data_IF_097415290717
#
_entry.id   IF_097415290717
#
_cell.length_a   1.000
_cell.length_b   1.000
_cell.length_c   1.000
_cell.angle_alpha   90.00
_cell.angle_beta   90.00
_cell.angle_gamma   90.00
#
_symmetry.space_group_name_H-M   'P 1'
#
loop_
_entity.id
_entity.type
_entity.pdbx_description
1 polymer ?
#
# COMPACT_ATOMS: atom_id res chain seq x y z
N UNK A 1 41.75 -14.02 -41.04
CA UNK A 1 42.03 -12.58 -40.39
C UNK A 1 41.24 -12.44 -38.90
N UNK A 2 42.28 -12.38 -38.36
CA UNK A 2 41.78 -12.67 -36.72
C UNK A 2 41.76 -11.47 -36.39
N UNK A 3 40.53 -10.97 -36.22
CA UNK A 3 40.48 -9.65 -35.12
C UNK A 3 40.71 -9.74 -33.90
N UNK A 4 41.96 -9.26 -33.59
CA UNK A 4 42.55 -8.72 -32.65
C UNK A 4 41.33 -8.30 -31.16
N UNK A 5 40.40 -8.79 -30.73
CA UNK A 5 39.53 -8.43 -29.45
C UNK A 5 40.53 -7.83 -28.51
N UNK A 6 40.44 -6.44 -28.81
CA UNK A 6 41.28 -5.29 -27.53
C UNK A 6 40.60 -5.63 -26.74
N UNK A 7 41.30 -5.79 -25.46
CA UNK A 7 41.31 -6.50 -24.45
C UNK A 7 40.23 -4.76 -23.51
N UNK A 8 39.45 -4.81 -23.28
CA UNK A 8 38.26 -4.04 -22.58
C UNK A 8 39.24 -3.07 -21.55
N UNK A 9 39.57 -2.07 -21.82
CA UNK A 9 40.18 -1.43 -20.00
C UNK A 9 39.56 -1.86 -19.32
N UNK A 10 40.68 -2.04 -18.45
CA UNK A 10 40.65 -2.80 -16.72
C UNK A 10 40.27 -1.42 -16.02
N UNK A 11 40.50 -0.05 -16.64
CA UNK A 11 40.18 0.46 -15.57
C UNK A 11 38.31 1.46 -15.96
N UNK A 12 37.78 1.60 -15.03
CA UNK A 12 36.71 2.69 -14.73
C UNK A 12 37.30 3.78 -15.06
N UNK A 13 36.37 5.01 -15.77
CA UNK A 13 36.45 6.05 -15.93
C UNK A 13 36.18 6.51 -14.75
N UNK A 14 36.76 7.65 -14.01
CA UNK A 14 36.61 8.14 -12.47
C UNK A 14 35.28 8.69 -12.20
N UNK A 15 34.38 9.10 -13.04
CA UNK A 15 32.83 9.28 -13.11
C UNK A 15 32.35 7.96 -12.66
N UNK A 16 32.85 7.11 -13.50
CA UNK A 16 31.80 5.43 -13.35
C UNK A 16 32.25 4.86 -11.73
N UNK A 17 32.94 5.37 -11.54
CA UNK A 17 33.63 5.07 -10.14
C UNK A 17 32.91 5.54 -8.90
N UNK A 18 33.07 7.10 -8.96
CA UNK A 18 31.99 7.46 -8.02
C UNK A 18 30.59 7.54 -8.10
N UNK A 19 30.37 7.65 -9.16
CA UNK A 19 29.16 7.27 -9.46
C UNK A 19 28.54 5.68 -9.22
N UNK A 20 29.27 4.26 -9.06
CA UNK A 20 29.18 3.53 -8.48
C UNK A 20 29.23 3.26 -7.06
N UNK A 21 30.44 4.22 -5.83
CA UNK A 21 30.52 4.41 -4.90
C UNK A 21 29.48 4.97 -4.44
N UNK A 22 29.02 6.06 -5.02
CA UNK A 22 27.60 6.75 -4.86
C UNK A 22 26.25 5.76 -4.35
N UNK A 23 25.90 5.07 -5.54
CA UNK A 23 25.09 3.93 -5.57
C UNK A 23 24.94 2.88 -4.63
N UNK A 24 26.47 2.39 -5.02
CA UNK A 24 26.16 1.42 -3.82
C UNK A 24 26.30 1.88 -2.12
N UNK A 25 26.46 3.07 -1.68
CA UNK A 25 26.15 3.31 0.02
C UNK A 25 24.73 3.92 -0.45
N UNK A 26 24.30 4.75 -1.33
CA UNK A 26 22.87 5.41 -1.32
C UNK A 26 21.41 3.75 -1.64
N UNK A 27 21.61 3.20 -2.28
CA UNK A 27 20.81 2.14 -2.32
C UNK A 27 21.03 1.14 -1.57
N UNK A 28 22.36 0.74 -0.73
CA UNK A 28 22.73 -0.06 -0.07
C UNK A 28 22.40 0.69 1.49
N UNK A 29 22.46 1.38 1.80
CA UNK A 29 21.52 1.73 2.89
C UNK A 29 20.41 2.08 2.88
N UNK A 30 19.55 2.41 1.60
CA UNK A 30 18.23 2.53 1.87
C UNK A 30 18.00 1.09 2.11
N UNK A 31 17.67 0.33 1.09
CA UNK A 31 17.62 -1.19 1.37
C UNK A 31 17.39 -1.75 2.90
N UNK A 32 19.11 -0.87 3.47
CA UNK A 32 18.89 -1.49 4.46
C UNK A 32 18.54 -0.64 5.58
N UNK A 33 18.03 0.56 5.78
CA UNK A 33 17.54 1.31 6.80
C UNK A 33 15.50 1.20 6.71
N UNK A 34 15.65 1.04 5.03
CA UNK A 34 14.04 1.02 5.02
C UNK A 34 13.60 -0.62 5.47
N UNK A 35 13.27 -0.28 6.43
CA UNK A 35 12.61 -1.81 7.28
C UNK A 35 11.87 -2.56 5.80
N UNK A 36 10.72 -2.28 5.58
CA UNK A 36 10.00 -3.14 4.62
C UNK A 36 10.62 -3.55 2.99
N UNK A 37 11.64 -2.85 2.77
CA UNK A 37 12.83 -3.69 2.08
C UNK A 37 13.52 -4.95 2.12
N UNK A 38 13.46 -4.94 3.86
CA UNK A 38 14.46 -6.51 4.06
C UNK A 38 13.33 -7.15 5.07
N UNK A 39 12.06 -6.77 5.39
CA UNK A 39 11.43 -7.24 6.33
C UNK A 39 10.47 -8.94 5.48
N UNK A 40 10.01 -8.75 3.86
CA UNK A 40 9.50 -9.37 3.02
C UNK A 40 10.82 -10.94 3.31
N UNK A 41 12.08 -11.05 3.09
CA UNK A 41 12.64 -11.76 3.46
C UNK A 41 12.80 -12.62 4.67
N UNK A 42 11.85 -12.71 6.31
CA UNK A 42 11.90 -13.00 6.91
C UNK A 42 10.68 -14.51 6.99
N UNK A 43 10.07 -14.15 5.28
CA UNK A 43 9.24 -15.21 5.24
C UNK A 43 7.64 -15.42 6.28
N UNK A 44 8.00 -16.50 6.46
CA UNK A 44 7.05 -17.41 7.34
C UNK A 44 7.56 -17.24 8.74
N UNK A 45 8.98 -17.26 9.02
CA UNK A 45 9.24 -16.43 10.06
C UNK A 45 8.43 -15.83 10.39
N UNK A 46 8.05 -14.45 10.14
CA UNK A 46 7.49 -13.57 10.18
C UNK A 46 6.04 -13.88 11.38
N UNK A 47 5.67 -14.59 11.88
CA UNK A 47 4.35 -15.33 12.52
C UNK A 47 4.89 -15.13 13.66
N UNK A 48 6.23 -15.42 13.98
CA UNK A 48 6.60 -15.33 15.19
C UNK A 48 7.12 -13.97 15.86
N UNK A 49 7.25 -13.36 14.93
CA UNK A 49 7.58 -11.78 15.38
C UNK A 49 6.10 -10.75 15.86
N UNK A 50 6.57 -9.74 16.90
CA UNK A 50 5.11 -8.93 16.51
C UNK A 50 4.96 -8.35 15.83
N UNK A 51 3.63 -7.26 16.02
CA UNK A 51 2.84 -7.02 14.71
C UNK A 51 3.61 -5.66 14.21
N UNK A 52 4.69 -5.08 15.46
CA UNK A 52 5.33 -3.94 15.03
C UNK A 52 6.86 -4.02 14.93
N UNK A 53 7.42 -5.48 14.45
CA UNK A 53 8.80 -5.74 14.29
C UNK A 53 8.83 -4.79 13.01
N UNK A 54 8.34 -4.81 12.16
CA UNK A 54 8.50 -4.09 10.85
C UNK A 54 9.16 -2.47 11.02
N UNK A 55 8.55 -2.27 12.19
CA UNK A 55 9.20 -0.75 13.03
C UNK A 55 10.12 -0.54 13.77
N UNK A 56 10.98 -1.38 14.23
CA UNK A 56 12.09 -1.60 15.19
C UNK A 56 13.10 -0.63 15.05
N UNK A 57 13.91 -1.10 13.77
CA UNK A 57 14.77 -0.22 12.87
C UNK A 57 14.31 1.56 13.03
N UNK A 58 13.66 1.67 12.56
CA UNK A 58 13.18 3.17 12.73
C UNK A 58 12.57 3.58 14.54
N UNK A 59 12.00 2.45 15.27
CA UNK A 59 12.18 3.18 16.12
C UNK A 59 13.77 3.12 17.15
N UNK A 60 14.18 2.43 16.96
CA UNK A 60 15.86 2.66 16.81
C UNK A 60 16.60 3.95 16.98
N UNK A 61 16.29 4.12 15.90
CA UNK A 61 16.38 5.64 14.88
C UNK A 61 16.20 6.72 15.27
N UNK A 62 14.99 7.06 15.77
CA UNK A 62 13.89 8.03 16.56
C UNK A 62 14.57 8.70 17.16
N UNK A 63 14.88 8.29 18.25
CA UNK A 63 15.78 9.89 19.01
C UNK A 63 17.22 10.17 18.11
N UNK A 64 17.44 9.95 17.26
CA UNK A 64 18.72 10.51 16.28
C UNK A 64 17.88 11.71 15.45
N UNK A 65 16.36 10.55 14.76
CA UNK A 65 15.67 11.52 13.53
C UNK A 65 15.15 12.29 13.93
N UNK A 66 14.44 12.59 15.06
CA UNK A 66 13.64 13.67 15.76
C UNK A 66 14.68 14.35 16.11
N UNK A 67 15.90 14.26 16.40
CA UNK A 67 16.77 15.83 17.01
C UNK A 67 17.47 16.11 15.80
N UNK A 68 17.60 15.39 14.26
CA UNK A 68 17.86 15.96 12.74
C UNK A 68 16.57 17.11 12.30
N UNK A 69 15.35 16.03 12.87
CA UNK A 69 14.19 17.19 12.68
C UNK A 69 14.36 18.29 13.27
N UNK A 70 14.39 18.36 14.23
CA UNK A 70 14.16 19.45 14.68
C UNK A 70 15.82 20.70 14.74
N UNK A 71 17.09 20.05 14.68
CA UNK A 71 18.29 20.56 14.92
C UNK A 71 18.30 21.39 13.57
N UNK A 72 17.78 20.39 12.10
CA UNK A 72 17.78 20.94 10.92
C UNK A 72 16.80 21.63 10.26
N UNK A 73 15.38 21.24 10.42
CA UNK A 73 14.42 21.03 9.83
C UNK A 73 12.83 22.31 10.59
N UNK A 74 13.67 21.89 12.00
CA UNK A 74 12.43 23.02 12.62
C UNK A 74 11.09 22.29 12.69
N UNK A 75 11.32 20.78 13.35
CA UNK A 75 10.08 19.81 13.23
C UNK A 75 10.00 18.87 14.18
N UNK A 76 9.02 18.26 14.57
CA UNK A 76 8.83 17.67 15.61
C UNK A 76 8.57 15.86 14.36
N UNK A 77 9.39 15.71 13.97
CA UNK A 77 9.52 14.38 13.47
C UNK A 77 9.69 13.00 14.36
N UNK A 78 8.14 12.27 14.53
CA UNK A 78 7.94 11.26 15.29
C UNK A 78 7.32 10.49 14.52
N UNK A 79 7.44 9.12 14.63
CA UNK A 79 7.00 7.59 14.13
C UNK A 79 5.30 7.57 14.67
N UNK A 80 4.23 7.64 13.83
CA UNK A 80 2.86 7.12 13.80
C UNK A 80 2.76 5.77 13.23
N UNK A 81 2.02 4.99 13.66
CA UNK A 81 1.71 3.41 13.29
C UNK A 81 0.19 3.76 12.53
N UNK A 82 0.22 4.47 11.91
CA UNK A 82 -1.03 4.76 10.93
C UNK A 82 -0.56 3.95 9.57
N UNK A 83 0.08 3.62 9.11
CA UNK A 83 0.43 2.68 7.64
C UNK A 83 1.21 3.49 7.07
N UNK A 84 1.09 4.86 7.01
CA UNK A 84 1.81 6.05 6.22
C UNK A 84 3.14 5.67 5.77
N UNK A 85 4.29 5.72 4.80
CA UNK A 85 5.08 5.61 4.47
C UNK A 85 5.88 6.71 4.10
N UNK A 86 4.98 7.90 3.94
CA UNK A 86 5.51 9.50 3.80
C UNK A 86 5.98 10.70 5.12
N UNK A 87 5.70 10.04 6.07
CA UNK A 87 5.98 10.49 6.98
C UNK A 87 7.14 11.18 7.30
N UNK A 88 6.83 12.29 8.11
CA UNK A 88 8.12 13.51 8.18
C UNK A 88 9.07 12.80 9.13
N UNK A 89 9.73 12.00 9.61
CA UNK A 89 10.53 10.84 10.09
C UNK A 89 11.15 10.29 8.77
N UNK A 90 10.21 9.74 8.05
CA UNK A 90 10.98 9.18 6.85
C UNK A 90 11.44 9.82 5.99
N UNK A 91 11.04 10.79 6.20
CA UNK A 91 11.55 12.22 4.76
C UNK A 91 13.23 12.83 5.54
N UNK A 92 13.02 12.57 6.55
CA UNK A 92 14.47 13.12 7.90
C UNK A 92 15.26 11.79 7.47
N UNK A 93 14.88 10.68 7.58
CA UNK A 93 15.30 9.25 7.65
C UNK A 93 16.51 9.12 5.91
N UNK A 94 15.49 9.39 5.13
CA UNK A 94 16.42 10.19 3.68
C UNK A 94 17.10 10.82 3.34
N UNK A 95 16.95 12.10 4.02
CA UNK A 95 17.76 13.09 4.40
C UNK A 95 19.45 12.55 4.70
N UNK A 96 19.25 12.23 5.64
CA UNK A 96 20.59 11.25 7.08
C UNK A 96 21.04 9.94 5.56
N UNK A 97 19.98 9.23 5.09
CA UNK A 97 21.25 8.31 4.11
C UNK A 97 21.56 8.82 3.24
N UNK A 98 21.03 10.25 2.51
CA UNK A 98 21.56 10.79 1.44
C UNK A 98 22.87 11.66 1.64
N UNK A 99 23.04 12.49 2.53
CA UNK A 99 24.49 12.80 3.82
C UNK A 99 25.15 11.77 3.61
N UNK A 100 24.57 10.48 4.53
CA UNK A 100 25.65 9.92 4.38
C UNK A 100 26.72 8.73 3.89
N UNK A 101 25.87 8.75 2.66
CA UNK A 101 26.03 8.22 1.02
C UNK A 101 27.00 9.36 0.37
N UNK A 102 26.75 10.69 0.76
CA UNK A 102 27.99 11.50 -0.33
C UNK A 102 28.77 11.62 0.01
N UNK A 103 29.05 11.96 1.89
CA UNK A 103 30.12 12.30 2.97
C UNK A 103 30.89 10.65 2.55
N UNK A 104 30.26 9.57 2.66
CA UNK A 104 31.25 8.09 2.66
C UNK A 104 31.40 8.09 0.76
N UNK A 105 30.62 9.03 0.21
CA UNK A 105 31.26 8.97 -1.43
C UNK A 105 32.65 9.34 -1.98
N UNK A 106 32.77 10.67 -0.73
CA UNK A 106 33.70 11.68 -1.01
C UNK A 106 34.84 10.66 -0.27
N UNK A 107 34.82 10.39 0.87
CA UNK A 107 35.74 9.60 1.87
C UNK A 107 36.40 8.38 0.95
N UNK A 108 35.51 8.03 0.12
CA UNK A 108 35.78 6.55 -0.58
C UNK A 108 36.56 7.21 -1.56
N UNK A 109 36.25 8.24 -2.37
CA UNK A 109 36.94 8.20 -3.43
C UNK A 109 38.25 9.30 -3.06
N UNK A 110 38.68 9.77 -1.83
CA UNK A 110 39.90 10.00 -1.62
C UNK A 110 40.56 9.03 -1.09
N UNK A 111 40.33 7.74 -0.55
CA UNK A 111 41.27 7.34 0.33
C UNK A 111 41.15 5.78 -0.54
N UNK A 112 40.36 5.53 -1.63
CA UNK A 112 39.64 3.80 -2.22
C UNK A 112 41.09 3.74 -3.22
N UNK A 113 42.21 3.10 -3.08
CA UNK A 113 42.64 2.63 -4.20
C UNK A 113 42.12 2.00 -5.60
N UNK A 114 41.50 1.07 -5.52
CA UNK A 114 40.78 0.49 -6.16
C UNK A 114 40.06 0.84 -7.63
N UNK A 115 40.24 0.67 -8.42
CA UNK A 115 40.20 1.53 -10.06
C UNK A 115 38.82 0.69 -10.68
N UNK A 116 38.55 -0.41 -10.44
CA UNK A 116 37.55 -0.94 -10.95
C UNK A 116 36.85 -1.98 -9.95
N UNK A 117 35.10 -1.72 -9.95
CA UNK A 117 34.36 -2.49 -9.31
C UNK A 117 33.15 -3.43 -9.74
N UNK A 118 33.60 -4.14 -11.28
CA UNK A 118 32.95 -4.50 -11.61
C UNK A 118 31.77 -6.37 -10.59
N UNK A 119 32.97 -6.92 -10.17
CA UNK A 119 32.16 -7.74 -8.80
C UNK A 119 31.37 -7.48 -7.92
N UNK A 120 31.69 -6.24 -7.31
CA UNK A 120 30.80 -5.63 -6.33
C UNK A 120 29.48 -5.09 -7.02
N UNK A 121 29.64 -4.44 -8.27
CA UNK A 121 28.74 -3.93 -8.85
C UNK A 121 27.64 -4.88 -9.22
N UNK A 122 27.78 -6.04 -9.62
CA UNK A 122 27.09 -7.33 -10.14
C UNK A 122 26.33 -7.76 -8.91
N UNK A 123 27.14 -7.71 -7.30
CA UNK A 123 26.65 -7.73 -5.91
C UNK A 123 25.35 -7.02 -5.87
N UNK A 124 26.08 -5.63 -6.17
CA UNK A 124 24.39 -4.37 -5.79
C UNK A 124 23.49 -4.88 -6.76
N UNK A 125 23.59 -4.79 -8.02
CA UNK A 125 22.64 -5.12 -9.09
C UNK A 125 21.51 -5.99 -8.20
N UNK A 126 22.39 -7.42 -8.03
CA UNK A 126 21.83 -8.41 -7.64
C UNK A 126 20.67 -8.47 -6.24
N UNK A 127 21.23 -7.49 -5.20
CA UNK A 127 20.62 -7.59 -3.99
C UNK A 127 18.95 -6.33 -4.34
N UNK A 128 19.79 -5.29 -5.11
CA UNK A 128 18.64 -4.46 -5.60
C UNK A 128 18.10 -5.11 -6.05
N UNK A 129 18.25 -5.82 -6.93
CA UNK A 129 16.78 -6.74 -8.14
C UNK A 129 16.27 -7.60 -6.93
N UNK A 130 16.71 -8.46 -6.02
CA UNK A 130 15.89 -9.15 -5.23
C UNK A 130 14.69 -8.15 -4.20
N UNK A 131 15.46 -7.02 -3.79
CA UNK A 131 14.75 -6.11 -2.85
C UNK A 131 13.81 -5.86 -3.50
N UNK A 132 13.81 -5.12 -4.78
CA UNK A 132 12.57 -4.88 -6.01
C UNK A 132 11.93 -6.05 -6.35
N UNK A 133 12.06 -7.47 -6.54
CA UNK A 133 11.31 -8.72 -6.75
C UNK A 133 10.41 -8.88 -5.62
N UNK A 134 10.87 -8.91 -3.94
CA UNK A 134 10.06 -9.23 -3.25
C UNK A 134 9.00 -7.72 -3.06
N UNK A 135 9.53 -6.65 -3.09
CA UNK A 135 8.20 -5.67 -3.15
C UNK A 135 7.40 -5.57 -3.60
N UNK A 136 7.61 -5.77 -5.51
CA UNK A 136 6.72 -6.02 -6.18
C UNK A 136 5.49 -7.24 -6.22
N UNK A 137 6.10 -8.24 -5.92
CA UNK A 137 5.70 -9.85 -5.35
C UNK A 137 4.45 -9.22 -4.15
N UNK A 138 5.12 -8.74 -3.22
CA UNK A 138 4.17 -8.05 -1.95
C UNK A 138 3.13 -6.96 -2.52
N UNK A 139 3.22 -6.34 -3.52
CA UNK A 139 2.31 -5.03 -3.91
C UNK A 139 1.41 -6.09 -4.45
N UNK A 140 1.84 -6.46 -5.70
CA UNK A 140 1.31 -7.52 -6.59
C UNK A 140 0.01 -8.18 -5.60
N UNK A 141 0.99 -9.11 -5.06
CA UNK A 141 -0.21 -10.04 -4.27
C UNK A 141 -1.05 -9.28 -3.34
N UNK A 142 -0.81 -8.51 -2.87
CA UNK A 142 -2.05 -6.94 -2.17
C UNK A 142 -3.60 -6.74 -3.06
N UNK A 143 -2.97 -6.77 -4.32
CA UNK A 143 -4.16 -6.52 -5.62
C UNK A 143 -4.78 -7.92 -6.10
N UNK A 144 -3.62 -8.82 -6.19
CA UNK A 144 -3.98 -10.12 -6.77
C UNK A 144 -5.26 -10.61 -6.00
N UNK A 145 -5.05 -10.68 -4.83
CA UNK A 145 -6.09 -10.72 -3.81
C UNK A 145 -6.60 -9.69 -3.40
N UNK A 146 -7.69 -9.33 -3.67
CA UNK A 146 -7.84 -7.87 -3.21
C UNK A 146 -8.21 -6.91 -2.28
N UNK A 147 -6.93 -7.01 -1.46
CA UNK A 147 -6.99 -6.67 0.48
C UNK A 147 -6.21 -5.27 0.10
N UNK A 148 -5.61 -4.48 -0.91
CA UNK A 148 -4.78 -3.67 -0.86
C UNK A 148 -6.02 -2.36 -0.74
N UNK A 149 -7.02 -2.00 -2.00
CA UNK A 149 -8.23 -1.49 -2.27
C UNK A 149 -9.19 -2.52 -2.21
N UNK A 150 -9.90 -2.28 -0.97
CA UNK A 150 -11.28 -3.02 -0.77
C UNK A 150 -12.82 -2.62 -1.67
N UNK A 151 -13.86 -3.28 -1.78
CA UNK A 151 -14.84 -3.07 -2.28
C UNK A 151 -15.04 -1.52 -1.15
N UNK A 152 -15.71 -0.24 -1.83
CA UNK A 152 -15.88 0.85 -1.46
C UNK A 152 -17.33 0.43 -0.53
N UNK A 153 -16.84 0.68 0.95
CA UNK A 153 -18.00 0.79 2.05
C UNK A 153 -19.14 1.31 2.01
N UNK A 154 -20.36 0.62 2.59
CA UNK A 154 -21.47 0.79 2.43
C UNK A 154 -21.34 2.59 2.91
N UNK A 155 -20.47 3.30 3.91
CA UNK A 155 -20.56 4.37 4.15
C UNK A 155 -20.25 5.34 2.98
N UNK A 156 -19.24 5.32 2.12
CA UNK A 156 -19.38 5.61 0.28
C UNK A 156 -20.01 5.48 0.20
N UNK A 157 -21.11 4.62 -0.06
CA UNK A 157 -22.43 5.08 -0.54
C UNK A 157 -23.20 6.31 -1.05
N UNK A 158 -23.08 6.68 0.46
CA UNK A 158 -23.79 7.97 1.24
C UNK A 158 -23.11 9.46 1.11
N UNK A 159 -21.72 9.22 0.97
CA UNK A 159 -20.63 10.27 0.64
C UNK A 159 -20.90 11.05 -0.76
N UNK A 160 -21.00 12.11 -0.49
CA UNK A 160 -20.87 12.80 -1.91
C UNK A 160 -19.30 12.67 -2.39
N UNK A 161 -19.17 12.90 -3.58
CA UNK A 161 -18.16 12.57 -4.10
C UNK A 161 -16.90 13.98 -4.02
N UNK A 162 -17.48 15.15 -3.54
CA UNK A 162 -16.79 16.50 -3.47
C UNK A 162 -16.37 16.31 -1.90
N UNK A 163 -16.48 15.44 -0.82
CA UNK A 163 -16.43 15.17 0.25
C UNK A 163 -15.20 14.13 0.74
N UNK A 164 -14.69 13.19 -0.73
CA UNK A 164 -13.77 12.50 -1.21
C UNK A 164 -12.63 13.33 -0.88
N UNK A 165 -11.85 12.46 -0.12
CA UNK A 165 -10.01 13.30 -0.51
C UNK A 165 -9.74 12.43 -1.55
N UNK A 166 -8.32 13.56 -2.76
CA UNK A 166 -8.43 12.24 -3.77
C UNK A 166 -7.52 10.94 -3.36
N UNK A 167 -6.92 10.65 -2.18
CA UNK A 167 -6.54 9.44 -2.04
C UNK A 167 -7.77 8.40 -1.58
N UNK A 168 -9.01 9.19 -1.19
CA UNK A 168 -9.88 7.97 -0.98
C UNK A 168 -10.83 7.80 -2.55
N UNK A 169 -11.12 8.86 -2.91
CA UNK A 169 -11.44 8.92 -4.13
C UNK A 169 -10.71 7.39 -5.33
N UNK A 170 -9.57 8.00 -5.04
CA UNK A 170 -8.76 6.51 -5.90
C UNK A 170 -8.57 5.25 -5.79
N UNK A 171 -8.80 5.29 -4.57
CA UNK A 171 -8.78 3.53 -3.65
C UNK A 171 -10.10 3.24 -3.49
N UNK A 172 -11.57 4.43 -3.74
CA UNK A 172 -12.52 3.58 -4.12
C UNK A 172 -12.58 2.92 -5.64
N UNK A 173 -12.24 3.57 -6.84
CA UNK A 173 -12.16 4.02 -8.23
C UNK A 173 -11.50 2.74 -8.38
N UNK A 174 -10.90 2.19 -7.68
CA UNK A 174 -10.14 0.72 -7.79
C UNK A 174 -10.88 -0.22 -6.94
N UNK A 175 -10.85 -0.02 -6.06
CA UNK A 175 -12.02 -1.02 -5.12
C UNK A 175 -13.52 -1.25 -5.62
N UNK A 176 -13.81 -0.04 -6.38
CA UNK A 176 -15.57 -0.77 -7.15
C UNK A 176 -15.55 -1.34 -8.60
N UNK A 177 -14.04 -2.28 -8.73
CA UNK A 177 -13.47 -2.89 -9.76
C UNK A 177 -12.34 -3.96 -9.02
N UNK A 178 -12.88 -4.93 -8.90
CA UNK A 178 -12.03 -5.87 -8.45
C UNK A 178 -10.87 -6.69 -9.62
N UNK A 179 -11.64 -6.80 -10.60
CA UNK A 179 -10.99 -7.24 -11.73
C UNK A 179 -9.94 -5.94 -12.27
N UNK A 180 -10.11 -5.08 -12.42
CA UNK A 180 -9.39 -3.48 -12.62
C UNK A 180 -7.76 -3.87 -11.84
N UNK A 181 -8.23 -4.06 -10.26
CA UNK A 181 -7.16 -4.26 -8.80
C UNK A 181 -6.52 -5.31 -9.84
N UNK A 182 -7.49 -6.69 -9.48
CA UNK A 182 -6.65 -7.91 -9.94
C UNK A 182 -5.78 -7.89 -11.18
N UNK A 183 -5.73 -7.05 -12.10
CA UNK A 183 -5.21 -6.81 -13.24
C UNK A 183 -3.26 -6.02 -12.89
N UNK A 184 -4.05 -4.94 -12.24
CA UNK A 184 -2.95 -4.51 -11.84
C UNK A 184 -1.40 -4.80 -11.03
N UNK A 185 -2.19 -5.90 -10.15
CA UNK A 185 -1.89 -6.71 -9.42
C UNK A 185 -0.82 -7.88 -9.89
N UNK A 186 -1.68 -8.25 -11.00
CA UNK A 186 -1.00 -9.17 -11.84
C UNK A 186 0.31 -9.14 -12.88
N UNK A 187 0.45 -7.55 -12.94
CA UNK A 187 1.45 -6.50 -13.58
C UNK A 187 2.27 -6.97 -12.82
N UNK A 188 2.20 -6.02 -11.08
CA UNK A 188 3.67 -6.49 -10.21
C UNK A 188 3.89 -7.18 -9.96
N UNK A 189 2.71 -8.31 -9.89
CA UNK A 189 3.49 -9.84 -9.30
C UNK A 189 4.26 -10.23 -10.37
N UNK A 190 3.80 -10.45 -11.96
CA UNK A 190 4.57 -10.95 -12.54
C UNK A 190 6.10 -10.24 -13.05
N UNK A 191 6.49 -8.95 -13.06
CA UNK A 191 7.96 -8.63 -12.98
C UNK A 191 8.33 -8.41 -11.50
N UNK A 192 8.31 -8.95 -10.49
CA UNK A 192 8.54 -9.27 -9.01
C UNK A 192 8.83 -10.70 -9.71
N UNK A 193 7.94 -11.89 -9.73
CA UNK A 193 8.62 -13.21 -10.41
C UNK A 193 9.24 -12.87 -11.14
N UNK A 194 9.59 -12.54 -12.29
CA UNK A 194 10.71 -12.45 -13.39
C UNK A 194 12.11 -11.85 -13.03
N UNK A 195 11.85 -10.97 -12.12
CA UNK A 195 13.21 -10.17 -11.30
C UNK A 195 13.88 -11.23 -10.85
N UNK A 196 13.39 -12.04 -9.56
CA UNK A 196 13.67 -13.59 -9.35
C UNK A 196 14.62 -14.40 -10.36
N UNK A 197 13.89 -14.39 -11.63
CA UNK A 197 15.06 -15.63 -12.62
C UNK A 197 15.89 -14.53 -13.72
N UNK A 198 16.99 -14.95 -13.05
CA UNK A 198 18.07 -13.97 -13.77
C UNK A 198 18.07 -14.20 -15.28
N UNK A 199 17.40 -14.79 -15.91
CA UNK A 199 17.23 -15.21 -17.20
C UNK A 199 16.24 -14.16 -18.05
N UNK A 200 15.15 -13.55 -17.10
CA UNK A 200 13.87 -12.90 -17.47
C UNK A 200 14.19 -11.82 -16.51
N UNK A 201 15.36 -11.60 -16.15
CA UNK A 201 15.05 -10.26 -15.11
C UNK A 201 14.97 -8.75 -15.88
N UNK A 202 15.73 -9.00 -17.47
CA UNK A 202 15.84 -7.66 -17.69
C UNK A 202 14.24 -7.28 -18.56
N UNK A 203 13.20 -8.58 -18.62
CA UNK A 203 11.39 -7.84 -18.70
C UNK A 203 11.40 -7.49 -17.70
N UNK A 204 11.58 -8.04 -15.99
CA UNK A 204 11.05 -8.09 -15.34
C UNK A 204 11.19 -6.72 -14.96
N UNK A 205 12.61 -6.03 -15.21
CA UNK A 205 12.95 -4.49 -14.91
C UNK A 205 12.23 -3.69 -15.66
N UNK A 206 12.38 -3.89 -17.12
CA UNK A 206 11.10 -2.83 -17.81
C UNK A 206 9.46 -2.64 -17.41
N UNK A 207 9.22 -4.23 -17.10
CA UNK A 207 7.62 -3.81 -16.48
C UNK A 207 7.81 -3.07 -15.01
N UNK A 208 8.59 -3.57 -14.15
CA UNK A 208 8.54 -3.09 -13.09
C UNK A 208 8.78 -1.24 -13.05
N UNK A 209 9.67 -1.40 -13.68
CA UNK A 209 9.56 0.34 -14.23
C UNK A 209 8.46 1.08 -14.82
N UNK A 210 7.95 0.50 -15.98
CA UNK A 210 6.71 1.05 -16.12
C UNK A 210 5.53 1.51 -15.21
N UNK A 211 5.25 -0.26 -14.04
CA UNK A 211 4.34 -0.36 -13.04
C UNK A 211 4.96 0.77 -12.08
N UNK A 212 5.93 0.64 -12.02
CA UNK A 212 6.44 1.99 -11.13
C UNK A 212 6.15 3.59 -10.69
N UNK A 213 6.37 3.59 -12.32
CA UNK A 213 6.20 5.05 -13.06
C UNK A 213 4.86 5.33 -12.81
N UNK A 214 3.77 4.00 -13.09
CA UNK A 214 2.36 4.82 -12.83
C UNK A 214 1.90 4.82 -11.47
N UNK A 215 2.30 3.67 -10.36
CA UNK A 215 2.33 3.65 -9.24
C UNK A 215 2.82 5.19 -8.38
N UNK A 216 4.10 5.83 -8.61
CA UNK A 216 4.97 6.64 -8.46
C UNK A 216 3.54 7.87 -8.59
N UNK A 217 3.21 8.15 -10.22
CA UNK A 217 2.43 9.30 -10.77
C UNK A 217 1.30 9.36 -9.65
N UNK A 218 0.58 8.43 -9.40
CA UNK A 218 -0.65 7.94 -8.61
C UNK A 218 -0.22 8.49 -7.42
N UNK A 219 0.58 8.36 -6.35
CA UNK A 219 1.17 8.36 -5.32
C UNK A 219 1.53 9.89 -5.18
N UNK A 220 1.78 10.98 -6.27
CA UNK A 220 2.06 12.18 -6.19
C UNK A 220 1.27 12.80 -6.64
N UNK A 221 0.13 12.25 -7.32
CA UNK A 221 -0.81 13.43 -7.81
C UNK A 221 -2.02 12.82 -6.79
N UNK A 222 -2.56 12.26 -6.13
CA UNK A 222 -3.56 11.45 -5.28
C UNK A 222 -3.06 11.43 -3.34
N UNK A 223 -1.88 11.73 -3.53
CA UNK A 223 -1.83 12.10 -2.18
C UNK A 223 -1.40 10.91 -1.23
N UNK A 224 -0.83 9.63 -1.82
CA UNK A 224 -1.25 8.43 -1.58
C UNK A 224 1.04 8.61 -0.51
N UNK A 225 0.52 7.51 0.43
CA UNK A 225 1.13 8.02 1.41
C UNK A 225 2.69 6.62 1.15
N UNK A 226 3.00 6.54 0.15
CA UNK A 226 4.05 5.82 -0.32
C UNK A 226 4.75 6.27 -1.40
N UNK A 227 5.08 7.57 -1.78
CA UNK A 227 5.97 8.27 -2.59
C UNK A 227 7.50 7.83 -2.36
N UNK A 228 7.99 7.79 -1.21
CA UNK A 228 9.13 7.56 -0.70
C UNK A 228 9.79 5.93 -1.57
N UNK A 229 8.88 4.86 -0.70
CA UNK A 229 9.13 3.64 -1.41
C UNK A 229 8.87 3.67 -2.82
N UNK A 230 7.93 3.91 -3.53
CA UNK A 230 7.69 3.81 -4.69
C UNK A 230 8.86 4.49 -5.82
N UNK A 231 8.56 5.84 -5.61
CA UNK A 231 10.03 6.50 -5.86
C UNK A 231 11.70 5.82 -5.88
N UNK A 232 11.89 5.15 -4.94
CA UNK A 232 12.89 4.42 -5.23
C UNK A 232 13.33 2.79 -5.38
N UNK A 233 11.94 2.50 -5.78
CA UNK A 233 11.61 1.53 -6.62
C UNK A 233 11.84 1.17 -7.82
N UNK A 234 10.98 2.84 -8.71
CA UNK A 234 11.36 3.26 -9.91
C UNK A 234 12.86 3.57 -10.30
N UNK A 235 13.08 4.00 -9.15
CA UNK A 235 15.01 4.86 -9.67
C UNK A 235 15.86 3.59 -9.35
N UNK A 236 15.71 2.27 -8.69
CA UNK A 236 16.28 1.22 -8.46
C UNK A 236 16.24 0.32 -9.97
N UNK A 237 15.12 0.31 -10.42
CA UNK A 237 14.25 -0.45 -11.69
C UNK A 237 15.22 0.11 -12.82
N UNK A 238 15.54 1.68 -13.07
CA UNK A 238 16.15 2.18 -13.71
C UNK A 238 17.35 2.07 -13.56
N UNK A 239 18.32 1.43 -12.37
CA UNK A 239 19.58 1.13 -11.67
C UNK A 239 19.37 -0.29 -12.94
N UNK A 240 19.15 -1.46 -12.56
CA UNK A 240 19.26 -2.53 -12.79
C UNK A 240 18.92 -2.29 -14.50
N UNK A 241 18.60 -1.39 -15.32
CA UNK A 241 18.14 -1.27 -16.68
C UNK A 241 19.15 -0.12 -17.30
N UNK A 242 20.12 0.08 -16.49
CA UNK A 242 21.18 1.08 -16.67
C UNK A 242 22.26 0.21 -17.52
N UNK A 243 22.83 -0.78 -17.42
CA UNK A 243 24.11 -1.79 -18.05
C UNK A 243 22.97 -1.93 -19.08
N UNK A 244 22.30 -2.24 -19.77
CA UNK A 244 21.00 -3.03 -20.86
C UNK A 244 20.41 -1.95 -21.59
N UNK A 245 21.06 -0.18 -20.75
CA UNK A 245 19.91 1.04 -21.71
C UNK A 245 20.90 0.67 -23.04
N UNK A 246 22.00 0.27 -23.34
CA UNK A 246 22.59 0.34 -25.16
C UNK A 246 21.87 -0.55 -25.98
N UNK A 247 22.11 -1.68 -25.11
CA UNK A 247 21.04 -2.99 -25.73
C UNK A 247 20.03 -2.75 -26.28
N UNK A 248 19.25 -2.34 -25.06
CA UNK A 248 17.83 -2.25 -25.35
C UNK A 248 17.45 -1.05 -26.50
N UNK A 249 18.11 -0.17 -26.59
CA UNK A 249 18.42 1.20 -27.51
C UNK A 249 17.96 0.16 -28.58
N UNK A 250 19.30 -0.24 -29.11
CA UNK A 250 19.57 -0.78 -29.92
C UNK A 250 18.55 -1.98 -30.37
N UNK A 251 17.98 -2.40 -29.95
CA UNK A 251 17.28 -3.57 -30.44
C UNK A 251 15.52 -2.70 -30.47
N UNK A 252 15.45 -1.88 -29.90
CA UNK A 252 14.24 -1.63 -29.71
C UNK A 252 13.81 -0.18 -30.68
N UNK A 253 14.81 0.55 -30.62
CA UNK A 253 14.78 2.28 -31.45
C UNK A 253 15.33 1.93 -32.97
N UNK A 254 16.75 1.53 -33.05
CA UNK A 254 17.38 1.70 -33.83
C UNK A 254 17.92 0.40 -34.93
N UNK A 255 16.65 -1.07 -34.43
CA UNK A 255 16.77 -2.16 -35.18
C UNK A 255 17.80 -2.54 -35.36
N UNK A 256 18.94 -2.73 -34.44
CA UNK A 256 20.14 -3.32 -34.48
C UNK A 256 20.16 -4.56 -33.83
N UNK A 257 20.76 -6.00 -34.43
CA UNK A 257 21.43 -6.72 -33.74
C UNK A 257 22.26 -6.47 -32.61
N UNK A 258 21.94 -7.67 -31.30
CA UNK A 258 23.27 -6.93 -29.74
C UNK A 258 23.73 -8.42 -29.72
N UNK A 259 24.94 -8.34 -29.16
CA UNK A 259 25.52 -9.74 -28.61
C UNK A 259 24.81 -9.45 -26.99
N UNK A 260 25.29 -11.08 -26.35
CA UNK A 260 25.14 -11.02 -25.20
C UNK A 260 25.07 -10.02 -24.22
N UNK A 261 24.26 -9.97 -22.96
CA UNK A 261 25.05 -8.72 -21.65
C UNK A 261 25.80 -8.68 -21.36
N UNK A 262 26.31 -7.57 -21.32
CA UNK A 262 27.44 -7.03 -20.65
C UNK A 262 27.27 -6.78 -18.64
N UNK A 263 26.28 -7.02 -18.68
CA UNK A 263 25.93 -6.20 -17.42
C UNK A 263 26.86 -6.86 -16.33
N UNK A 264 27.07 -6.19 -15.03
CA UNK A 264 27.88 -6.86 -14.12
C UNK A 264 27.22 -8.11 -13.55
N UNK A 265 27.80 -9.55 -12.73
CA UNK A 265 27.33 -10.26 -12.61
C UNK A 265 28.54 -10.81 -11.32
N UNK A 266 27.67 -11.44 -10.36
CA UNK A 266 28.71 -11.55 -9.39
C UNK A 266 29.56 -12.95 -9.33
N UNK A 267 28.71 -14.01 -10.20
CA UNK A 267 29.33 -15.15 -10.51
C UNK A 267 29.94 -15.79 -11.29
N UNK A 268 31.45 -16.22 -11.43
CA UNK A 268 31.74 -16.32 -13.04
C UNK A 268 31.99 -17.95 -13.30
N UNK A 269 31.57 -19.15 -12.20
CA UNK A 269 31.58 -20.46 -13.21
C UNK A 269 30.03 -20.65 -13.42
N UNK A 270 29.63 -21.83 -14.33
CA UNK A 270 28.76 -22.53 -14.73
C UNK A 270 28.29 -23.37 -13.20
N UNK A 271 28.44 -23.34 -12.48
CA UNK A 271 28.18 -24.05 -11.51
C UNK A 271 27.47 -23.42 -10.43
N UNK A 272 28.88 -22.23 -9.97
CA UNK A 272 28.34 -21.00 -8.93
C UNK A 272 26.69 -20.34 -9.67
N UNK A 273 26.98 -20.10 -11.03
CA UNK A 273 25.71 -19.36 -11.51
C UNK A 273 24.37 -20.27 -11.77
N UNK A 274 24.51 -21.76 -11.79
CA UNK A 274 23.24 -22.64 -11.37
C UNK A 274 22.74 -22.58 -10.13
N UNK A 275 23.38 -22.76 -9.10
CA UNK A 275 23.23 -22.62 -7.73
C UNK A 275 22.81 -21.13 -7.31
N UNK A 276 23.08 -20.15 -7.68
CA UNK A 276 22.85 -18.97 -7.45
C UNK A 276 21.50 -18.53 -8.10
N UNK A 277 21.29 -19.46 -9.72
CA UNK A 277 19.75 -19.54 -9.89
C UNK A 277 18.51 -20.33 -9.21
N UNK A 278 18.67 -21.54 -8.77
CA UNK A 278 18.62 -22.33 -7.60
C UNK A 278 17.69 -21.43 -6.28
N UNK A 279 19.09 -21.07 -5.65
CA UNK A 279 18.63 -20.13 -4.53
C UNK A 279 17.40 -18.67 -4.80
N UNK A 280 17.97 -18.04 -5.80
CA UNK A 280 16.57 -16.78 -5.72
C UNK A 280 15.71 -17.70 -6.65
N UNK A 281 15.40 -18.82 -6.82
CA UNK A 281 14.20 -19.29 -7.17
C UNK A 281 13.61 -19.70 -6.06
N UNK A 282 14.53 -20.48 -5.17
CA UNK A 282 13.80 -21.33 -3.69
C UNK A 282 13.58 -20.16 -2.73
N UNK A 283 14.24 -18.85 -3.04
CA UNK A 283 13.78 -17.48 -2.27
C UNK A 283 12.41 -17.14 -2.85
N UNK A 284 12.12 -16.86 -4.07
CA UNK A 284 11.51 -16.24 -4.68
C UNK A 284 9.87 -17.40 -4.12
N UNK A 285 9.96 -18.24 -4.53
CA UNK A 285 9.01 -19.49 -3.74
C UNK A 285 9.06 -19.16 -2.35
N UNK A 286 10.04 -18.68 -1.39
CA UNK A 286 9.88 -18.76 -0.13
C UNK A 286 8.79 -17.27 0.16
N UNK A 287 9.41 -16.26 -0.35
CA UNK A 287 8.76 -14.64 -0.06
C UNK A 287 7.32 -14.96 -0.54
N UNK A 288 7.00 -15.58 -1.69
CA UNK A 288 5.54 -15.57 -2.36
C UNK A 288 4.54 -16.34 -1.66
N UNK A 289 5.37 -17.64 -1.08
CA UNK A 289 4.35 -18.28 -0.35
C UNK A 289 3.94 -17.70 1.04
N UNK A 290 5.09 -17.43 1.71
CA UNK A 290 4.58 -15.93 2.76
C UNK A 290 3.73 -14.89 2.32
N UNK A 291 4.35 -13.78 1.57
CA UNK A 291 3.14 -13.16 1.52
C UNK A 291 1.81 -13.49 1.19
N UNK A 292 1.55 -14.17 0.63
CA UNK A 292 0.37 -15.01 0.18
C UNK A 292 -0.33 -15.55 1.50
N UNK A 293 0.13 -15.94 2.45
CA UNK A 293 -0.28 -16.57 3.44
C UNK A 293 -0.82 -15.33 4.62
N UNK A 294 0.47 -14.09 4.55
CA UNK A 294 -0.31 -12.82 5.28
C UNK A 294 -1.47 -12.41 4.56
N UNK A 295 -1.41 -11.85 3.24
CA UNK A 295 -2.18 -10.79 2.61
C UNK A 295 -3.46 -11.95 2.32
N UNK A 296 -3.81 -13.24 2.23
CA UNK A 296 -5.05 -14.24 2.61
C UNK A 296 -5.62 -13.77 3.94
N UNK A 297 -4.41 -13.62 5.13
CA UNK A 297 -5.26 -13.30 6.46
C UNK A 297 -5.65 -12.06 6.10
N UNK A 298 -5.75 -11.25 6.03
CA UNK A 298 -6.23 -9.62 5.34
C UNK A 298 -7.26 -9.78 4.70
N UNK A 299 -6.96 -10.28 3.53
CA UNK A 299 -8.39 -10.82 2.34
C UNK A 299 -9.17 -11.16 3.94
N UNK A 300 -8.79 -12.17 4.51
CA UNK A 300 -10.63 -12.67 5.00
C UNK A 300 -11.12 -11.59 6.17
N UNK A 301 -10.32 -10.83 6.71
CA UNK A 301 -10.42 -9.40 7.43
C UNK A 301 -11.02 -8.93 6.50
N UNK A 302 -10.89 -8.41 5.21
CA UNK A 302 -11.55 -7.28 4.63
C UNK A 302 -12.52 -7.56 3.41
N UNK A 303 -12.14 -8.53 2.54
CA UNK A 303 -13.06 -8.87 2.17
C UNK A 303 -14.31 -9.17 1.72
N UNK A 304 -15.45 -9.36 0.88
CA UNK A 304 -16.64 -8.91 1.02
C UNK A 304 -17.27 -10.70 1.83
N UNK A 305 -16.24 -12.02 1.95
CA UNK A 305 -17.07 -12.54 3.03
C UNK A 305 -16.05 -12.52 4.60
N UNK A 306 -16.06 -11.29 4.80
CA UNK A 306 -15.15 -11.03 6.03
C UNK A 306 -16.55 -11.66 6.96
N UNK A 307 -16.32 -11.20 8.28
CA UNK A 307 -17.48 -11.64 9.37
C UNK A 307 -18.10 -10.02 9.13
N UNK A 308 -19.57 -10.01 9.53
CA UNK A 308 -20.20 -9.05 9.28
C UNK A 308 -20.92 -9.12 10.92
N UNK A 309 -21.30 -7.80 11.38
CA UNK A 309 -21.99 -7.39 12.50
C UNK A 309 -23.60 -8.12 12.30
N UNK A 310 -23.98 -8.06 13.62
CA UNK A 310 -25.47 -8.14 13.07
C UNK A 310 -26.46 -7.11 12.79
N UNK A 311 -27.05 -7.35 12.12
CA UNK A 311 -28.10 -6.12 11.21
C UNK A 311 -27.11 -5.47 9.83
N UNK A 312 -26.07 -6.22 9.75
CA UNK A 312 -25.44 -5.85 8.77
C UNK A 312 -26.49 -5.21 7.23
N UNK A 313 -26.18 -3.73 7.16
CA UNK A 313 -26.52 -2.99 5.67
C UNK A 313 -26.58 -1.24 6.27
N UNK A 314 -27.44 -1.07 5.27
CA UNK A 314 -27.73 0.30 5.44
C UNK A 314 -29.23 0.56 5.69
N UNK A 315 -29.51 1.38 6.85
CA UNK A 315 -30.95 1.60 7.25
C UNK A 315 -31.51 2.90 7.14
N UNK A 316 -32.72 2.89 6.59
CA UNK A 316 -33.14 4.21 6.25
C UNK A 316 -34.32 4.63 7.95
N UNK A 317 -33.85 5.80 8.64
CA UNK A 317 -34.76 5.69 9.46
C UNK A 317 -36.23 6.38 9.59
N UNK A 318 -37.18 5.84 9.97
CA UNK A 318 -38.72 6.60 8.78
C UNK A 318 -39.39 6.98 10.01
N UNK A 319 -39.51 6.67 11.51
CA UNK A 319 -39.74 7.21 12.14
C UNK A 319 -38.82 7.35 13.65
N UNK A 320 -38.98 8.62 14.06
CA UNK A 320 -38.28 8.95 15.57
C UNK A 320 -38.96 9.50 16.31
N UNK A 321 -39.17 9.68 17.58
CA UNK A 321 -39.32 9.69 19.02
C UNK A 321 -38.68 10.11 19.73
N UNK A 322 -38.67 11.45 20.56
CA UNK A 322 -37.90 11.46 21.75
C UNK A 322 -38.82 12.04 22.47
N UNK A 323 -38.12 11.22 23.66
CA UNK A 323 -38.84 12.00 24.89
C UNK A 323 -40.65 11.71 24.49
N UNK A 324 -40.89 11.12 23.91
CA UNK A 324 -42.49 10.34 24.30
C UNK A 324 -42.68 11.13 22.66
N UNK A 325 -42.48 12.22 22.04
CA UNK A 325 -42.63 13.17 20.65
C UNK A 325 -42.52 12.66 19.38
N UNK A 326 -43.35 12.47 18.94
CA UNK A 326 -42.66 12.10 17.61
C UNK A 326 -41.81 13.46 16.74
N UNK A 327 -39.95 13.28 16.70
CA UNK A 327 -39.76 14.33 16.31
C UNK A 327 -39.23 14.17 14.75
N UNK A 328 -40.05 14.75 14.19
CA UNK A 328 -40.14 15.32 12.12
C UNK A 328 -38.68 15.47 11.79
N UNK A 329 -38.48 15.12 11.01
CA UNK A 329 -36.80 14.95 10.20
C UNK A 329 -36.54 16.56 9.62
N UNK A 330 -36.59 17.47 10.93
CA UNK A 330 -36.27 18.76 10.42
C UNK A 330 -34.39 18.95 10.42
N UNK A 331 -33.83 19.32 9.28
CA UNK A 331 -33.18 19.76 8.76
C UNK A 331 -32.00 20.88 9.65
N UNK A 332 -32.86 21.35 11.12
CA UNK A 332 -32.12 22.33 11.98
C UNK A 332 -32.24 21.18 13.35
N UNK A 333 -32.46 19.92 13.03
CA UNK A 333 -32.23 19.52 14.23
C UNK A 333 -30.55 18.56 13.86
N UNK A 334 -29.97 19.08 14.66
CA UNK A 334 -28.40 18.41 14.36
C UNK A 334 -28.12 16.80 15.16
N UNK A 335 -29.07 16.55 15.61
CA UNK A 335 -28.58 15.27 16.53
C UNK A 335 -29.70 14.08 16.19
N UNK A 336 -30.78 14.06 15.57
CA UNK A 336 -31.64 13.41 14.73
C UNK A 336 -30.69 12.35 13.83
N UNK A 337 -30.52 11.15 14.03
CA UNK A 337 -30.36 10.24 12.87
C UNK A 337 -31.09 9.78 11.65
N UNK A 338 -30.59 9.93 10.49
CA UNK A 338 -31.56 10.08 9.01
C UNK A 338 -31.30 8.26 8.96
N UNK A 339 -30.03 8.15 8.65
CA UNK A 339 -29.42 6.90 8.20
C UNK A 339 -28.74 6.34 9.43
N UNK A 340 -28.86 4.36 9.62
CA UNK A 340 -27.93 3.82 10.15
C UNK A 340 -27.22 3.33 9.57
N UNK A 341 -25.84 2.85 9.67
CA UNK A 341 -24.94 2.05 8.63
C UNK A 341 -24.10 1.06 9.54
N UNK A 342 -24.93 -0.23 9.58
CA UNK A 342 -24.17 -1.33 10.20
C UNK A 342 -22.89 -2.17 9.13
N UNK A 343 -21.72 -2.07 9.09
CA UNK A 343 -20.99 -2.88 8.14
C UNK A 343 -19.77 -3.24 8.74
N UNK A 344 -19.04 -3.00 9.75
CA UNK A 344 -17.67 -3.68 10.79
C UNK A 344 -17.82 -3.74 12.08
N UNK A 345 -17.89 -4.57 12.62
CA UNK A 345 -17.63 -5.07 13.94
C UNK A 345 -17.10 -4.19 14.77
N UNK A 346 -17.91 -4.29 15.67
CA UNK A 346 -17.06 -2.69 16.76
C UNK A 346 -17.14 -1.15 16.38
N UNK A 347 -17.85 -1.31 15.09
CA UNK A 347 -18.32 0.42 15.15
C UNK A 347 -19.58 0.36 14.67
N UNK A 348 -20.18 1.64 14.77
CA UNK A 348 -21.59 1.84 14.57
C UNK A 348 -21.59 3.57 13.25
N UNK A 349 -22.00 3.60 12.52
CA UNK A 349 -21.96 4.55 11.40
C UNK A 349 -23.68 5.22 11.43
N UNK A 350 -23.95 6.13 11.81
CA UNK A 350 -24.72 6.92 11.29
C UNK A 350 -24.95 8.67 10.36
N UNK A 351 -25.53 8.75 9.99
CA UNK A 351 -25.91 9.85 9.49
C UNK A 351 -26.73 10.92 9.76
N UNK A 352 -26.69 11.88 9.75
CA UNK A 352 -27.34 13.23 10.73
C UNK A 352 -27.98 13.42 9.51
N UNK A 353 -28.93 14.07 9.61
CA UNK A 353 -30.16 15.30 8.76
C UNK A 353 -29.63 15.49 7.95
N UNK A 354 -28.56 16.73 8.77
CA UNK A 354 -27.69 17.75 7.74
C UNK A 354 -27.22 17.03 6.42
N UNK A 355 -27.01 15.80 6.78
CA UNK A 355 -25.71 15.06 5.61
C UNK A 355 -24.84 14.30 6.55
N UNK A 356 -24.16 14.84 7.66
CA UNK A 356 -23.19 14.69 7.93
C UNK A 356 -22.63 13.42 8.52
N UNK A 357 -22.06 12.66 8.00
CA UNK A 357 -21.67 11.00 8.44
C UNK A 357 -20.66 10.70 9.88
N UNK A 358 -20.99 9.89 10.56
CA UNK A 358 -20.12 9.75 11.79
C UNK A 358 -20.20 8.57 11.75
N UNK A 359 -18.96 8.11 11.85
CA UNK A 359 -18.40 6.50 12.49
C UNK A 359 -17.92 6.85 14.20
N UNK A 360 -18.54 5.98 14.65
CA UNK A 360 -17.93 5.53 16.00
C UNK A 360 -17.79 4.02 16.77
N UNK A 361 -17.00 3.65 17.52
CA UNK A 361 -16.78 3.11 18.08
C UNK A 361 -18.29 2.23 18.85
N UNK A 362 -18.47 0.85 18.55
CA UNK A 362 -19.94 0.69 19.25
C UNK A 362 -20.09 -1.18 18.51
N UNK A 363 -20.64 -1.54 20.06
CA UNK A 363 -20.95 -2.97 20.24
C UNK A 363 -22.18 -3.65 19.86
N UNK A 364 -22.82 -4.65 19.27
CA UNK A 364 -23.97 -5.36 18.88
C UNK A 364 -23.83 -6.33 19.04
N UNK A 365 -24.52 -6.44 20.57
CA UNK A 365 -24.75 -8.38 21.05
C UNK A 365 -26.38 -8.35 20.51
N UNK A 366 -26.29 -9.78 19.41
CA UNK A 366 -27.27 -10.20 19.08
C UNK A 366 -27.54 -11.09 20.43
N UNK A 367 -27.19 -11.74 20.88
CA UNK A 367 -27.87 -12.65 22.29
C UNK A 367 -28.70 -11.72 23.36
N UNK A 368 -28.37 -10.91 23.52
CA UNK A 368 -29.29 -9.46 24.60
C UNK A 368 -29.85 -8.43 24.11
N UNK A 369 -29.81 -8.12 22.46
CA UNK A 369 -30.58 -7.69 21.68
C UNK A 369 -30.15 -5.65 21.74
N UNK A 370 -29.09 -5.54 22.54
CA UNK A 370 -28.24 -4.44 22.94
C UNK A 370 -27.67 -3.85 21.78
N UNK A 371 -27.32 -2.72 22.04
CA UNK A 371 -26.31 -1.26 20.80
C UNK A 371 -25.92 -0.37 21.41
N UNK A 372 -24.20 -0.69 21.89
CA UNK A 372 -23.65 0.54 22.93
C UNK A 372 -22.49 1.28 21.96
N UNK A 373 -22.99 2.32 22.14
CA UNK A 373 -22.14 3.34 21.65
C UNK A 373 -21.32 4.55 22.65
N UNK A 374 -19.93 4.19 23.54
CA UNK A 374 -19.93 4.92 24.05
C UNK A 374 -19.58 6.65 23.78
N UNK A 375 -19.81 7.23 24.22
CA UNK A 375 -19.43 8.72 24.45
C UNK A 375 -18.03 9.27 24.04
N UNK A 376 -17.68 9.72 23.03
CA UNK A 376 -16.64 10.22 22.53
C UNK A 376 -15.98 11.45 23.59
N UNK A 377 -14.70 10.63 24.42
CA UNK A 377 -13.97 12.12 25.38
C UNK A 377 -13.57 13.41 24.89
N UNK A 378 -13.78 13.44 23.43
CA UNK A 378 -13.74 14.55 22.63
C UNK A 378 -14.98 15.79 22.14
N UNK A 379 -16.20 15.15 22.85
CA UNK A 379 -17.55 15.28 22.80
C UNK A 379 -18.10 15.47 21.38
N UNK A 380 -17.55 14.90 20.50
CA UNK A 380 -17.90 14.60 19.06
C UNK A 380 -19.24 13.20 18.95
N UNK A 381 -19.31 12.34 19.66
CA UNK A 381 -20.43 11.40 19.43
C UNK A 381 -21.02 11.50 21.08
N UNK A 382 -22.41 11.60 20.84
CA UNK A 382 -23.21 11.25 22.22
C UNK A 382 -23.20 9.97 22.19
N UNK A 383 -23.10 9.73 23.37
CA UNK A 383 -23.48 8.21 24.29
C UNK A 383 -24.96 7.77 23.41
N UNK A 384 -24.81 6.24 23.29
CA UNK A 384 -26.28 5.50 22.84
C UNK A 384 -26.32 3.77 23.45
N UNK A 385 -27.39 3.79 24.30
CA UNK A 385 -27.88 2.43 24.93
C UNK A 385 -28.94 2.01 24.38
N UNK A 386 -29.03 1.28 23.37
CA UNK A 386 -30.21 1.11 22.70
C UNK A 386 -30.41 -0.84 22.77
N UNK A 387 -31.68 -1.09 22.42
CA UNK A 387 -31.91 -2.10 22.05
C UNK A 387 -32.82 -2.34 21.21
N UNK A 388 -32.70 -3.17 20.50
CA UNK A 388 -33.28 -3.60 18.67
C UNK A 388 -34.48 -4.86 18.93
N UNK A 389 -34.86 -4.24 18.27
CA UNK A 389 -35.88 -5.81 17.81
C UNK A 389 -36.07 -5.50 16.03
N UNK A 390 -35.87 -7.05 16.08
CA UNK A 390 -35.75 -7.21 14.33
C UNK A 390 -36.78 -7.90 13.97
N UNK A 391 -38.50 -7.64 13.33
CA UNK A 391 -39.57 -8.39 13.23
C UNK A 391 -39.33 -9.10 11.87
N UNK A 392 -38.72 -8.42 10.94
CA UNK A 392 -38.37 -8.55 9.83
C UNK A 392 -37.44 -8.11 9.12
N UNK A 393 -36.77 -9.06 8.37
CA UNK A 393 -35.27 -9.18 7.44
C UNK A 393 -35.40 -7.84 7.24
N UNK A 394 -36.47 -6.42 6.74
CA UNK A 394 -35.76 -5.21 6.75
C UNK A 394 -36.66 -4.44 6.98
N UNK A 395 -36.88 -4.54 8.29
CA UNK A 395 -37.25 -3.15 9.57
C UNK A 395 -36.83 -3.75 10.84
N UNK A 396 -36.57 -3.21 11.55
CA UNK A 396 -35.64 -3.33 12.84
C UNK A 396 -36.26 -1.74 13.48
N UNK A 397 -36.73 -1.87 15.10
CA UNK A 397 -36.90 -0.70 16.00
C UNK A 397 -35.74 -0.70 16.77
N UNK A 398 -35.20 0.18 16.94
CA UNK A 398 -34.31 0.81 18.34
C UNK A 398 -35.46 1.57 19.33
N UNK A 399 -34.98 0.96 20.66
CA UNK A 399 -35.26 1.51 21.48
C UNK A 399 -34.48 1.90 22.76
N UNK A 400 -34.25 2.79 23.11
CA UNK A 400 -33.45 3.51 24.30
C UNK A 400 -33.18 4.81 24.47
N UNK A 401 -31.91 5.14 25.32
CA UNK A 401 -31.30 6.26 24.87
C UNK A 401 -30.21 6.83 24.08
N UNK A 402 -30.22 8.22 23.90
CA UNK A 402 -29.41 8.69 22.79
C UNK A 402 -28.58 10.39 23.40
N UNK A 403 -27.87 10.09 23.31
CA UNK A 403 -27.10 11.52 24.11
C UNK A 403 -28.38 12.15 25.34
N UNK A 404 -28.63 10.93 25.96
CA UNK A 404 -29.63 11.54 27.42
C UNK A 404 -30.87 11.90 26.76
N UNK A 405 -31.39 11.48 25.99
CA UNK A 405 -32.65 11.78 25.48
C UNK A 405 -33.22 10.32 25.10
N UNK A 406 -34.48 9.71 26.15
CA UNK A 406 -35.14 8.85 25.56
C UNK A 406 -35.56 8.79 23.66
N UNK A 407 -35.26 7.73 23.10
CA UNK A 407 -35.49 7.67 21.62
C UNK A 407 -36.44 6.36 21.36
N UNK A 408 -37.28 6.33 20.28
CA UNK A 408 -37.56 5.40 19.35
C UNK A 408 -37.59 5.79 18.01
N UNK A 409 -36.60 4.45 17.30
CA UNK A 409 -36.67 4.69 16.11
C UNK A 409 -37.14 3.66 15.23
N UNK A 410 -37.77 3.87 14.86
CA UNK A 410 -37.77 2.54 13.05
C UNK A 410 -37.00 2.83 11.69
N UNK A 411 -36.55 1.34 11.69
CA UNK A 411 -35.46 0.99 10.82
C UNK A 411 -36.38 0.80 9.36
N UNK A 412 -35.95 0.94 8.11
CA UNK A 412 -36.14 -0.02 6.51
C UNK A 412 -34.68 -0.12 6.19
N UNK A 413 -34.61 -1.07 5.75
CA UNK A 413 -33.56 -1.66 5.42
C UNK A 413 -33.18 -1.04 3.70
N UNK A 414 -32.00 -0.04 3.67
CA UNK A 414 -31.48 0.27 2.08
C UNK A 414 -31.17 -1.11 1.39
N UNK A 415 -31.81 -1.04 0.25
CA UNK A 415 -30.45 -2.57 -0.72
C UNK A 415 -29.09 -1.23 -1.36
N UNK A 416 -28.19 -1.99 -1.05
CA UNK A 416 -27.01 -1.23 -1.26
C UNK A 416 -26.74 -1.37 -3.22
N UNK A 417 -27.41 -2.29 -3.59
CA UNK A 417 -27.42 -2.57 -4.94
C UNK A 417 -28.16 -1.87 -6.17
N UNK A 418 -28.97 -0.97 -5.41
CA UNK A 418 -29.77 0.47 -5.80
C UNK A 418 -28.86 1.42 -6.37
N UNK A 419 -27.61 1.66 -5.57
CA UNK A 419 -26.94 2.78 -5.20
C UNK A 419 -26.20 2.54 -7.14
N UNK A 420 -26.41 4.09 -8.10
CA UNK A 420 -25.98 3.52 -9.39
C UNK A 420 -24.39 2.82 -9.57
N UNK A 421 -23.67 3.43 -8.79
CA UNK A 421 -22.00 2.62 -8.33
C UNK A 421 -22.02 1.28 -8.38
N UNK A 422 -23.33 0.44 -7.62
CA UNK A 422 -22.82 -1.45 -7.48
C UNK A 422 -23.92 -1.95 -9.21
N UNK A 423 -25.38 -0.97 -8.91
CA UNK A 423 -26.18 -1.02 -10.09
C UNK A 423 -25.74 -1.19 -11.40
N UNK A 424 -24.63 -0.44 -11.76
CA UNK A 424 -24.09 -0.51 -13.32
C UNK A 424 -22.83 -1.35 -13.69
N UNK A 425 -22.42 -2.47 -14.16
CA UNK A 425 -21.45 -3.51 -13.93
C UNK A 425 -20.94 -2.89 -15.87
N UNK A 426 -20.66 -3.90 -16.25
CA UNK A 426 -19.97 -4.18 -17.25
C UNK A 426 -21.13 -4.49 -18.51
N UNK A 427 -21.55 -3.88 -19.63
CA UNK A 427 -21.84 -3.95 -21.06
C UNK A 427 -21.40 -3.66 -21.97
N UNK A 428 -21.84 -4.42 -22.85
CA UNK A 428 -20.75 -4.23 -24.35
C UNK A 428 -21.52 -3.08 -25.24
N UNK A 429 -22.90 -2.82 -24.99
CA UNK A 429 -23.63 -1.69 -25.26
C UNK A 429 -24.27 -0.84 -24.14
N UNK A 430 -23.78 0.48 -24.32
CA UNK A 430 -23.96 1.84 -23.35
C UNK A 430 -24.32 2.65 -24.45
N UNK A 431 -25.99 3.18 -24.41
CA UNK A 431 -26.21 4.04 -25.06
C UNK A 431 -26.15 5.49 -23.86
N UNK A 432 -26.69 5.25 -22.57
CA UNK A 432 -26.28 6.16 -21.26
C UNK A 432 -25.44 6.00 -20.46
N UNK A 433 -24.16 6.23 -20.90
CA UNK A 433 -23.22 6.25 -19.67
C UNK A 433 -23.48 6.87 -18.41
N UNK A 434 -23.79 8.37 -18.48
CA UNK A 434 -23.55 8.99 -17.65
C UNK A 434 -24.95 9.45 -17.03
N UNK A 435 -26.66 8.01 -17.17
CA UNK A 435 -27.53 8.25 -16.63
C UNK A 435 -28.04 7.25 -16.14
#
# INVERSE_FOLDING_TARGET
MQESVTPEPREWKPFIRILFRFSFLYFGLFCVASPVMLFEFTGLFGIWLPDDAVFWQVRLMEPALSWVGHTLFGIDAALYLNGSGDQSIYWVQLFCVLVIALVGTLVWTLFGRRVEYRRSAGWLLLVLRLCVAAQLVHYGLAKVLPAQMPEPALTTLLTPVGDLTPFTLLWNQVGASPTYQILLGAAELTAGLLLFIPRTAVVGSILAVVSMAQVFILNMTFGVPVKILSGHLLLIGLVLLAPEARRLTAVLVLNRTTGPSTAPYPFRTFRARRIATWCQVALAVWVTVSITYFTWGIWQAVGPDRPKPPLYGIWSVSEFTRDGEPAPPLLTDETQWRTVVFEHIGQLSYQLTDGTLVTAPGTIDPATHRIEVPADTAGGTPAAALTFDQPTPDRVTLNGELGGHSVSMTLHRLDPDQFTLRSTGFRWIQEQPAQ
#
